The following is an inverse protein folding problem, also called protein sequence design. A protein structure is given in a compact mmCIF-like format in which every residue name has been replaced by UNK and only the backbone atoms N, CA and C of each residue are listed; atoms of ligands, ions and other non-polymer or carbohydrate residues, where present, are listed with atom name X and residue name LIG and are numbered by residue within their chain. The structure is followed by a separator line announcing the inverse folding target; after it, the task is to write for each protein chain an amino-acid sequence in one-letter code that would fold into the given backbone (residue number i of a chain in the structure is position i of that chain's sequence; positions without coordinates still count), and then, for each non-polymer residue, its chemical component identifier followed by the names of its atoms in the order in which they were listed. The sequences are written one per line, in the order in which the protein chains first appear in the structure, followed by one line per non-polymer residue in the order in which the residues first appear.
data_IF_322001336001
#
_entry.id   IF_322001336001
#
_cell.length_a   1.000
_cell.length_b   1.000
_cell.length_c   1.000
_cell.angle_alpha   90.00
_cell.angle_beta   90.00
_cell.angle_gamma   90.00
#
_symmetry.space_group_name_H-M   'P 1'
#
loop_
_entity.id
_entity.type
_entity.pdbx_description
1 polymer ?
#
# COMPACT_ATOMS: atom_id res chain seq x y z
N UNK A 1 -17.76 42.95 59.07
CA UNK A 1 -16.64 43.95 57.54
C UNK A 1 -17.37 42.89 56.32
N UNK A 2 -18.18 43.06 55.85
CA UNK A 2 -18.70 42.75 54.61
C UNK A 2 -18.73 41.70 54.18
N UNK A 3 -19.64 41.34 53.51
CA UNK A 3 -20.32 40.19 52.79
C UNK A 3 -20.56 40.68 51.32
N UNK A 4 -20.09 40.32 50.43
CA UNK A 4 -20.93 40.45 48.83
C UNK A 4 -21.38 39.65 48.51
N UNK A 5 -23.20 40.33 47.97
CA UNK A 5 -24.03 39.71 47.86
C UNK A 5 -23.54 39.14 46.19
N UNK A 6 -24.52 38.77 45.85
CA UNK A 6 -24.91 37.93 44.34
C UNK A 6 -25.21 36.87 43.95
N UNK A 7 -26.36 36.50 44.28
CA UNK A 7 -27.54 34.99 44.08
C UNK A 7 -27.86 35.67 42.64
N UNK A 8 -27.49 35.20 41.67
CA UNK A 8 -28.84 35.25 40.14
C UNK A 8 -29.34 34.15 39.87
N UNK A 9 -30.97 34.28 40.44
CA UNK A 9 -31.62 33.53 39.63
C UNK A 9 -31.36 32.65 38.64
N UNK A 10 -30.61 31.58 38.37
CA UNK A 10 -31.23 30.22 37.00
C UNK A 10 -32.57 31.13 36.17
N UNK A 11 -32.52 31.24 35.10
CA UNK A 11 -33.87 31.36 34.73
C UNK A 11 -33.91 30.16 33.55
N UNK A 12 -34.84 29.74 33.82
CA UNK A 12 -35.43 28.36 33.12
C UNK A 12 -35.54 28.65 31.49
N UNK A 13 -35.16 27.51 30.73
CA UNK A 13 -34.90 27.49 29.21
C UNK A 13 -36.38 27.55 28.76
N UNK A 14 -36.62 27.96 28.00
CA UNK A 14 -38.30 28.04 26.98
C UNK A 14 -38.56 26.61 26.05
N UNK A 15 -39.46 26.18 26.18
CA UNK A 15 -39.43 25.12 25.26
C UNK A 15 -40.14 25.29 24.02
N UNK A 16 -38.97 25.27 22.95
CA UNK A 16 -38.99 25.55 21.85
C UNK A 16 -38.30 25.40 20.76
N UNK A 17 -37.26 25.00 20.76
CA UNK A 17 -36.36 24.54 19.81
C UNK A 17 -36.34 22.85 19.47
N UNK A 18 -36.57 22.97 18.00
CA UNK A 18 -37.10 21.68 17.33
C UNK A 18 -35.88 20.71 17.71
N UNK A 19 -35.74 19.31 17.50
CA UNK A 19 -35.53 18.24 17.95
C UNK A 19 -34.86 17.93 16.53
N UNK A 20 -33.21 17.93 16.26
CA UNK A 20 -32.26 18.20 14.92
C UNK A 20 -32.87 16.95 14.57
N UNK A 21 -33.28 17.47 13.07
CA UNK A 21 -33.65 15.90 12.51
C UNK A 21 -32.67 14.92 12.02
N UNK A 22 -32.67 14.11 12.59
CA UNK A 22 -31.37 12.97 12.43
C UNK A 22 -31.55 12.93 10.56
N UNK A 23 -29.92 12.75 10.36
CA UNK A 23 -30.17 13.12 9.11
C UNK A 23 -30.13 11.28 8.34
N UNK A 24 -30.68 11.46 7.65
CA UNK A 24 -30.87 9.76 7.10
C UNK A 24 -30.11 8.66 7.39
N UNK A 25 -29.74 7.96 7.59
CA UNK A 25 -28.77 6.87 7.96
C UNK A 25 -28.28 6.36 6.66
N UNK A 26 -27.08 6.92 6.32
CA UNK A 26 -26.31 6.87 5.19
C UNK A 26 -26.95 5.79 4.79
N UNK A 27 -27.16 5.56 3.30
CA UNK A 27 -27.55 4.40 2.90
C UNK A 27 -26.35 3.68 2.44
N UNK A 28 -26.24 2.47 3.38
CA UNK A 28 -25.11 1.35 3.02
C UNK A 28 -25.46 1.12 1.65
N UNK A 29 -24.37 1.64 0.62
CA UNK A 29 -24.58 1.21 -0.92
C UNK A 29 -24.80 -0.13 -0.77
N UNK A 30 -25.26 -1.21 -0.89
CA UNK A 30 -25.59 -2.76 -0.51
C UNK A 30 -23.86 -2.84 -1.65
N UNK A 31 -22.73 -3.58 -0.77
CA UNK A 31 -21.90 -3.95 -1.85
C UNK A 31 -22.29 -5.02 -2.89
N UNK A 32 -22.39 -4.37 -3.76
CA UNK A 32 -22.39 -4.85 -5.19
C UNK A 32 -21.18 -6.04 -4.80
N UNK A 33 -21.68 -6.89 -5.65
CA UNK A 33 -20.66 -8.26 -5.30
C UNK A 33 -19.85 -8.19 -6.49
N UNK A 34 -18.99 -6.93 -6.46
CA UNK A 34 -17.41 -6.88 -6.87
C UNK A 34 -16.43 -7.23 -5.61
N UNK A 35 -16.60 -8.44 -5.88
CA UNK A 35 -15.40 -9.00 -4.89
C UNK A 35 -14.17 -8.58 -6.13
N UNK A 36 -13.38 -7.49 -5.25
CA UNK A 36 -12.77 -6.72 -6.61
C UNK A 36 -12.00 -7.97 -7.01
N UNK A 37 -12.01 -7.85 -8.78
CA UNK A 37 -12.06 -9.51 -9.31
C UNK A 37 -10.35 -9.95 -9.15
N UNK A 38 -10.31 -10.56 -9.03
CA UNK A 38 -8.91 -10.86 -8.59
C UNK A 38 -8.06 -10.46 -10.22
N UNK A 39 -7.42 -9.57 -10.00
CA UNK A 39 -7.08 -8.99 -11.27
C UNK A 39 -6.75 -10.16 -12.63
N UNK A 40 -6.38 -11.15 -11.96
CA UNK A 40 -6.29 -12.37 -13.34
C UNK A 40 -6.06 -13.63 -12.37
N UNK A 41 -6.28 -14.53 -13.66
CA UNK A 41 -6.23 -16.00 -12.96
C UNK A 41 -4.61 -16.55 -12.32
N UNK A 42 -4.73 -17.32 -11.63
CA UNK A 42 -2.78 -17.62 -11.10
C UNK A 42 -2.38 -16.59 -10.15
N UNK A 43 -3.44 -15.39 -9.89
CA UNK A 43 -3.11 -14.56 -8.02
C UNK A 43 -3.92 -15.45 -7.14
N UNK A 44 -3.22 -15.34 -6.04
CA UNK A 44 -3.31 -15.59 -4.56
C UNK A 44 -4.25 -14.72 -4.20
N UNK A 45 -5.53 -14.46 -3.52
CA UNK A 45 -6.26 -12.97 -3.19
C UNK A 45 -5.99 -12.95 -1.54
N UNK A 46 -4.95 -11.99 -0.84
CA UNK A 46 -5.48 -12.43 0.84
C UNK A 46 -5.72 -10.46 0.85
N UNK A 47 -6.82 -10.66 0.96
CA UNK A 47 -6.76 -9.15 1.25
C UNK A 47 -6.36 -8.46 2.77
N UNK A 48 -5.71 -7.55 2.46
CA UNK A 48 -4.62 -6.58 3.44
C UNK A 48 -6.05 -5.30 3.94
N UNK A 49 -6.22 -5.10 5.53
CA UNK A 49 -7.18 -3.96 5.79
C UNK A 49 -6.16 -2.63 5.50
N UNK A 50 -5.15 -2.80 5.50
CA UNK A 50 -3.65 -1.83 5.19
C UNK A 50 -4.23 -1.06 4.21
N UNK A 51 -5.33 -0.44 3.35
CA UNK A 51 -5.42 0.40 2.38
C UNK A 51 -6.40 1.36 2.67
N UNK A 52 -6.26 2.55 2.06
CA UNK A 52 -7.24 3.39 1.55
C UNK A 52 -7.55 4.17 0.65
N UNK A 53 -8.79 4.70 0.13
CA UNK A 53 -9.65 5.32 -0.99
C UNK A 53 -8.30 6.24 -1.76
N UNK A 54 -7.78 6.30 -2.72
CA UNK A 54 -7.20 7.10 -3.51
C UNK A 54 -7.61 8.59 -3.85
N UNK A 55 -8.82 9.04 -3.50
CA UNK A 55 -8.92 10.55 -3.68
C UNK A 55 -9.13 10.56 -5.14
N UNK A 56 -9.67 10.20 -5.95
CA UNK A 56 -9.81 10.16 -7.19
C UNK A 56 -8.37 10.34 -7.99
N UNK A 57 -7.30 9.90 -7.75
CA UNK A 57 -6.26 9.74 -7.67
C UNK A 57 -6.22 8.81 -8.97
N UNK A 58 -5.69 8.91 -9.97
CA UNK A 58 -5.61 8.05 -11.10
C UNK A 58 -3.93 7.22 -11.06
N UNK A 59 -4.00 6.20 -10.91
CA UNK A 59 -3.20 5.14 -11.38
C UNK A 59 -2.28 5.17 -12.67
N UNK A 60 -0.71 5.97 -12.22
CA UNK A 60 -0.03 6.40 -13.42
C UNK A 60 1.45 5.50 -12.74
N UNK A 61 1.46 5.25 -12.39
CA UNK A 61 3.17 4.57 -11.53
C UNK A 61 3.19 3.03 -11.09
N UNK A 62 4.47 2.67 -10.99
CA UNK A 62 4.45 1.46 -10.74
C UNK A 62 5.63 1.32 -9.98
N UNK A 63 5.82 0.95 -8.38
CA UNK A 63 7.09 1.34 -7.82
C UNK A 63 7.36 -0.35 -7.31
N UNK A 64 8.85 -0.51 -7.71
CA UNK A 64 9.24 -1.27 -7.03
C UNK A 64 9.86 -1.84 -5.72
N UNK A 65 9.72 -2.64 -4.93
CA UNK A 65 10.13 -2.69 -3.65
C UNK A 65 11.11 -4.35 -3.59
N UNK A 66 11.86 -4.21 -2.40
CA UNK A 66 11.86 -5.82 -1.77
C UNK A 66 11.68 -6.09 -0.17
N UNK A 67 11.65 -7.10 0.10
CA UNK A 67 11.17 -7.14 0.95
C UNK A 67 12.16 -8.51 1.56
N UNK A 68 12.08 -8.71 2.97
CA UNK A 68 12.48 -9.72 3.74
C UNK A 68 12.06 -10.10 4.98
N UNK A 69 11.13 -10.94 5.82
CA UNK A 69 11.01 -10.31 7.18
C UNK A 69 11.22 -11.88 7.90
N UNK A 70 12.30 -12.11 9.19
CA UNK A 70 13.15 -10.75 9.20
C UNK A 70 13.89 -10.74 7.96
N UNK A 71 14.93 -9.93 8.14
CA UNK A 71 15.91 -9.51 7.40
C UNK A 71 16.88 -10.78 7.04
N UNK A 72 16.87 -10.98 5.60
CA UNK A 72 17.34 -11.96 5.30
C UNK A 72 16.87 -13.15 5.14
N UNK A 73 15.80 -13.58 5.32
CA UNK A 73 14.89 -14.72 5.30
C UNK A 73 13.47 -14.00 4.17
N UNK A 74 13.97 -15.55 3.43
CA UNK A 74 12.96 -15.76 2.05
C UNK A 74 11.97 -16.23 2.34
N UNK A 75 11.15 -16.71 3.01
CA UNK A 75 9.57 -17.18 3.55
C UNK A 75 8.63 -15.45 3.06
N UNK A 76 7.30 -16.12 3.08
CA UNK A 76 6.18 -15.27 2.57
C UNK A 76 5.77 -14.82 3.63
N UNK A 77 5.72 -15.89 5.07
CA UNK A 77 4.55 -15.98 6.22
C UNK A 77 4.48 -14.84 7.06
N UNK A 78 5.54 -14.35 7.22
CA UNK A 78 5.75 -12.99 8.17
C UNK A 78 5.58 -11.53 7.16
N UNK A 79 5.65 -11.66 5.98
CA UNK A 79 5.22 -10.59 5.32
C UNK A 79 4.33 -11.00 4.90
N UNK A 80 3.60 -11.58 4.81
CA UNK A 80 1.68 -11.70 4.56
C UNK A 80 1.48 -11.35 6.20
N UNK A 81 1.60 -11.78 7.25
CA UNK A 81 0.95 -11.20 8.48
C UNK A 81 1.56 -10.02 9.03
N UNK A 82 2.39 -9.28 7.98
CA UNK A 82 2.87 -7.34 8.11
C UNK A 82 2.17 -6.98 7.45
N UNK A 83 1.82 -7.47 6.36
CA UNK A 83 0.70 -7.02 5.78
C UNK A 83 -0.69 -6.76 5.69
N UNK A 84 -1.09 -8.05 6.72
CA UNK A 84 -2.29 -8.60 7.58
C UNK A 84 -2.86 -7.60 8.75
N UNK A 85 -1.76 -6.87 9.35
CA UNK A 85 -1.24 -6.21 10.61
C UNK A 85 -1.64 -7.28 11.73
N UNK A 86 -1.20 -8.55 11.31
CA UNK A 86 -1.17 -10.00 12.44
C UNK A 86 0.33 -10.03 12.76
N UNK A 87 1.60 -9.13 12.43
CA UNK A 87 2.58 -9.54 12.82
C UNK A 87 3.07 -9.76 14.23
N UNK A 88 3.65 -10.93 14.71
CA UNK A 88 3.51 -10.99 16.18
C UNK A 88 5.40 -10.60 16.26
N UNK A 89 5.19 -8.95 16.71
CA UNK A 89 6.68 -8.57 17.15
C UNK A 89 7.46 -8.87 17.90
N UNK A 90 7.00 -9.66 19.20
CA UNK A 90 7.69 -10.35 19.23
C UNK A 90 8.85 -11.42 19.23
N UNK A 91 8.10 -12.50 17.98
CA UNK A 91 9.07 -12.92 16.84
C UNK A 91 10.43 -13.07 16.98
N UNK A 92 10.97 -11.62 16.99
CA UNK A 92 12.05 -10.97 16.24
C UNK A 92 12.34 -9.68 16.49
N UNK A 93 13.53 -9.59 16.87
CA UNK A 93 13.97 -8.01 17.36
C UNK A 93 13.78 -7.23 15.85
N UNK A 94 14.24 -7.87 14.91
CA UNK A 94 13.94 -6.43 13.89
C UNK A 94 12.33 -6.31 13.55
N UNK A 95 11.24 -6.78 13.97
CA UNK A 95 10.02 -6.91 14.05
C UNK A 95 9.82 -5.48 14.67
N UNK A 96 10.34 -5.16 16.12
CA UNK A 96 9.97 -3.64 16.52
C UNK A 96 10.13 -2.46 15.43
N UNK A 97 10.55 -2.82 14.27
CA UNK A 97 11.11 -1.35 13.66
C UNK A 97 9.53 -1.34 12.79
N UNK A 98 8.63 -2.42 12.68
CA UNK A 98 7.77 -2.30 11.89
C UNK A 98 6.38 -2.48 12.77
N UNK A 99 6.37 -2.12 14.19
CA UNK A 99 5.57 -2.63 15.60
C UNK A 99 4.52 -1.41 15.25
N UNK A 100 3.03 -1.28 14.83
CA UNK A 100 2.14 0.00 15.26
C UNK A 100 2.10 0.40 13.83
N UNK A 101 3.06 -0.41 12.44
CA UNK A 101 2.81 0.69 11.12
C UNK A 101 1.98 -0.01 10.26
N UNK A 102 0.80 0.30 9.95
CA UNK A 102 0.36 -0.14 9.15
C UNK A 102 0.85 -0.35 7.34
N UNK A 103 1.53 -1.34 7.41
CA UNK A 103 2.17 -1.34 6.00
C UNK A 103 1.30 -2.38 5.30
N UNK A 104 1.32 -2.35 3.55
CA UNK A 104 1.15 -2.84 2.92
C UNK A 104 1.55 -2.71 1.28
N UNK A 105 1.12 -3.89 0.47
CA UNK A 105 1.81 -3.77 -0.83
C UNK A 105 0.44 -4.22 -1.45
N UNK A 106 0.70 -3.62 -2.95
CA UNK A 106 -0.58 -4.26 -3.75
C UNK A 106 -0.34 -5.91 -4.33
N UNK A 107 0.84 -5.99 -4.62
CA UNK A 107 1.20 -7.28 -4.56
C UNK A 107 2.53 -7.75 -4.54
N UNK A 108 3.09 -9.17 -3.71
CA UNK A 108 3.88 -9.84 -3.55
C UNK A 108 4.33 -10.86 -4.37
N UNK A 109 5.29 -11.08 -4.65
CA UNK A 109 6.19 -12.03 -5.78
C UNK A 109 6.96 -12.41 -4.89
N UNK A 110 6.54 -14.17 -4.91
CA UNK A 110 7.67 -14.75 -4.14
C UNK A 110 9.01 -15.17 -4.96
N UNK A 111 10.14 -16.18 -3.89
CA UNK A 111 11.25 -16.49 -4.87
C UNK A 111 10.46 -17.40 -6.16
N UNK A 112 9.66 -18.10 -6.15
CA UNK A 112 9.16 -19.55 -7.54
C UNK A 112 7.95 -18.61 -8.16
N UNK A 113 8.18 -16.93 -8.06
CA UNK A 113 7.15 -16.22 -8.78
C UNK A 113 5.51 -16.30 -8.76
N UNK A 114 5.27 -16.77 -7.35
CA UNK A 114 4.04 -16.88 -7.56
C UNK A 114 3.69 -15.50 -6.85
N UNK A 115 2.28 -15.21 -7.26
CA UNK A 115 1.72 -13.84 -7.05
C UNK A 115 0.92 -13.85 -6.06
N UNK A 116 0.95 -12.83 -4.84
CA UNK A 116 -0.17 -12.84 -4.31
C UNK A 116 -0.69 -11.15 -4.27
N UNK A 117 -2.06 -10.91 -4.14
CA UNK A 117 -2.26 -9.54 -4.29
C UNK A 117 -2.85 -9.31 -2.24
N UNK A 118 -2.83 -8.04 -2.16
CA UNK A 118 -3.45 -7.89 -0.76
C UNK A 118 -4.25 -6.65 -1.00
N UNK A 119 -3.91 -5.39 -1.58
CA UNK A 119 -5.21 -4.61 -1.97
C UNK A 119 -5.11 -4.56 -3.24
N UNK A 120 -6.47 -3.94 -3.87
CA UNK A 120 -7.54 -4.07 -4.95
C UNK A 120 -6.56 -2.44 -6.07
N UNK A 121 -5.96 -2.40 -7.06
CA UNK A 121 -5.51 -1.40 -7.94
C UNK A 121 -6.43 0.07 -7.46
N UNK A 122 -7.44 -0.33 -7.68
CA UNK A 122 -8.09 1.52 -7.76
C UNK A 122 -7.93 1.87 -6.11
N UNK A 123 -7.75 0.93 -5.25
CA UNK A 123 -7.15 1.59 -3.37
C UNK A 123 -5.99 1.98 -3.24
N UNK A 124 -5.39 2.36 -2.78
CA UNK A 124 -4.45 3.02 -1.96
C UNK A 124 -3.20 2.14 -1.43
N UNK A 125 -2.67 1.12 -1.39
CA UNK A 125 -1.82 0.28 -0.76
C UNK A 125 -0.63 1.57 0.54
N UNK A 126 -0.15 0.88 1.62
CA UNK A 126 0.98 1.92 2.42
C UNK A 126 2.26 0.64 2.13
N UNK A 127 2.70 1.54 0.50
CA UNK A 127 4.29 0.82 0.49
C UNK A 127 5.34 1.73 0.74
N UNK A 128 4.77 3.41 -0.05
CA UNK A 128 6.09 4.48 -0.85
C UNK A 128 6.39 5.20 0.80
N UNK A 129 5.78 5.41 1.81
CA UNK A 129 5.85 6.68 2.83
C UNK A 129 5.92 7.54 2.04
N UNK A 130 6.90 8.59 2.87
CA UNK A 130 7.14 9.67 2.63
C UNK A 130 7.77 9.54 1.16
N UNK A 131 7.24 10.42 0.09
CA UNK A 131 8.03 9.78 -1.34
C UNK A 131 7.15 11.21 -2.25
N UNK A 132 7.72 11.35 -3.63
CA UNK A 132 7.84 12.54 -4.27
C UNK A 132 8.31 11.69 -6.04
N UNK A 133 7.24 11.61 -6.72
CA UNK A 133 7.94 11.49 -8.08
C UNK A 133 7.42 12.81 -9.26
N UNK A 134 8.23 13.48 -9.71
CA UNK A 134 8.18 14.37 -10.68
C UNK A 134 7.32 15.72 -9.92
N UNK A 135 7.54 16.10 -8.84
CA UNK A 135 6.81 17.31 -8.59
C UNK A 135 5.39 16.85 -7.47
N UNK A 136 5.63 15.57 -7.37
CA UNK A 136 3.90 14.78 -7.11
C UNK A 136 4.52 14.17 -5.79
N UNK A 137 4.39 14.60 -4.20
CA UNK A 137 3.92 13.58 -3.15
C UNK A 137 3.00 12.98 -3.19
N UNK A 138 3.45 11.48 -2.32
CA UNK A 138 2.23 10.95 -1.38
C UNK A 138 1.87 9.33 -2.64
N UNK A 139 3.29 8.98 -3.19
CA UNK A 139 3.10 7.99 -4.80
C UNK A 139 1.92 6.88 -4.09
N UNK A 140 2.11 6.83 -2.95
CA UNK A 140 1.25 5.74 -2.43
C UNK A 140 -0.41 6.41 -3.41
N UNK A 141 -0.90 7.18 -3.28
CA UNK A 141 -2.37 7.95 -3.88
C UNK A 141 -2.28 7.33 -5.68
N UNK A 142 -1.21 7.16 -6.47
CA UNK A 142 -0.97 7.22 -7.78
C UNK A 142 -0.18 6.39 -8.41
N UNK A 143 0.35 5.57 -7.36
CA UNK A 143 1.01 4.01 -7.39
C UNK A 143 0.52 2.98 -7.03
N UNK A 144 1.05 1.75 -7.84
CA UNK A 144 0.71 0.02 -7.75
C UNK A 144 2.27 -0.23 -6.99
N UNK A 145 2.03 -0.77 -5.43
CA UNK A 145 3.43 -0.98 -5.12
C UNK A 145 3.68 -2.58 -5.00
N UNK A 146 5.08 -2.99 -5.91
CA UNK A 146 4.81 -4.67 -5.85
C UNK A 146 6.14 -4.87 -5.17
N UNK A 147 5.66 -6.19 -4.10
CA UNK A 147 6.67 -6.26 -3.13
C UNK A 147 7.97 -7.66 -3.84
N UNK A 148 8.89 -7.79 -3.98
CA UNK A 148 10.08 -8.46 -4.10
C UNK A 148 10.38 -9.64 -3.18
N UNK A 149 9.93 -10.46 -2.73
CA UNK A 149 10.80 -11.49 -1.40
C UNK A 149 12.59 -11.46 -2.05
N UNK A 150 13.01 -10.88 -0.98
CA UNK A 150 14.13 -10.79 -1.85
C UNK A 150 15.17 -9.55 -0.54
N UNK A 151 16.19 -8.99 -0.84
CA UNK A 151 17.13 -8.05 -0.26
C UNK A 151 18.66 -7.31 -1.12
N UNK A 152 18.99 -6.48 -0.49
CA UNK A 152 20.25 -5.50 -1.55
C UNK A 152 21.35 -6.82 -1.61
N UNK A 153 21.33 -7.90 -0.86
CA UNK A 153 22.54 -8.46 -1.17
C UNK A 153 22.72 -10.16 -2.14
N UNK A 154 21.27 -10.51 -2.56
CA UNK A 154 20.78 -11.50 -2.81
C UNK A 154 20.00 -10.91 -5.04
N UNK A 155 20.57 -12.08 -5.33
CA UNK A 155 19.98 -11.73 -6.83
C UNK A 155 18.29 -12.29 -6.65
N UNK A 156 17.70 -11.22 -7.59
CA UNK A 156 16.33 -12.08 -7.50
C UNK A 156 16.15 -12.88 -8.63
N UNK A 157 15.56 -14.23 -8.71
CA UNK A 157 15.18 -15.01 -9.47
C UNK A 157 14.44 -14.95 -10.65
N UNK A 158 15.15 -15.78 -11.70
CA UNK A 158 14.38 -15.72 -13.35
C UNK A 158 13.03 -15.89 -12.94
N UNK A 159 12.40 -16.85 -11.92
CA UNK A 159 10.87 -16.99 -12.03
C UNK A 159 10.60 -15.75 -11.43
N UNK A 160 10.95 -15.21 -10.47
CA UNK A 160 10.53 -13.43 -9.85
C UNK A 160 10.25 -12.21 -10.94
N UNK A 161 11.48 -12.14 -11.82
CA UNK A 161 11.59 -11.30 -13.30
C UNK A 161 10.26 -12.05 -14.53
N UNK A 162 9.75 -13.38 -14.66
CA UNK A 162 9.09 -13.25 -15.19
C UNK A 162 7.67 -12.99 -14.80
N UNK A 163 7.78 -12.90 -13.26
CA UNK A 163 6.09 -12.98 -12.73
C UNK A 163 6.54 -11.44 -12.98
N UNK A 164 7.37 -10.74 -12.63
CA UNK A 164 7.19 -9.01 -12.12
C UNK A 164 6.92 -8.70 -14.02
N UNK A 165 7.99 -9.14 -14.90
CA UNK A 165 7.48 -8.44 -16.44
C UNK A 165 5.91 -9.30 -16.66
N UNK A 166 5.01 -9.51 -16.56
CA UNK A 166 4.25 -10.27 -16.77
C UNK A 166 3.10 -9.82 -15.99
N UNK A 167 3.11 -9.25 -14.45
CA UNK A 167 2.23 -8.01 -13.55
C UNK A 167 2.55 -6.93 -14.20
N UNK A 168 3.22 -5.87 -14.46
CA UNK A 168 3.40 -5.13 -15.38
C UNK A 168 3.30 -5.21 -16.55
N UNK A 169 3.07 -5.79 -17.06
CA UNK A 169 2.80 -5.62 -18.55
C UNK A 169 0.93 -5.80 -18.00
N UNK A 170 0.51 -6.43 -17.53
CA UNK A 170 -0.41 -6.44 -17.23
C UNK A 170 -1.75 -5.20 -16.45
N UNK A 171 -0.84 -4.61 -15.76
CA UNK A 171 -1.13 -3.36 -15.37
C UNK A 171 -0.97 -2.23 -16.12
N UNK A 172 -0.03 -2.11 -17.11
CA UNK A 172 0.10 -1.59 -17.50
C UNK A 172 -1.31 -1.19 -18.80
N UNK A 173 -1.70 -2.22 -19.41
CA UNK A 173 -2.81 -2.58 -19.81
C UNK A 173 -4.19 -2.06 -18.81
N UNK A 174 -4.61 -2.29 -17.81
CA UNK A 174 -5.56 -2.37 -16.93
C UNK A 174 -5.45 -0.19 -16.51
N UNK A 175 -4.43 0.25 -16.41
CA UNK A 175 -4.04 1.46 -16.54
C UNK A 175 -2.97 1.94 -17.45
N UNK A 176 -3.46 2.65 -19.00
CA UNK A 176 -2.92 2.98 -19.74
C UNK A 176 -1.83 4.35 -19.60
N UNK A 177 -2.11 4.89 -18.34
CA UNK A 177 -1.12 5.93 -18.27
C UNK A 177 0.09 5.44 -17.08
N UNK A 178 0.35 4.15 -17.30
CA UNK A 178 1.50 3.11 -16.58
C UNK A 178 2.30 2.64 -17.79
N UNK A 179 3.96 3.23 -17.82
CA UNK A 179 4.74 3.11 -19.40
C UNK A 179 5.66 2.32 -18.73
N UNK A 180 6.57 1.62 -19.75
CA UNK A 180 7.64 1.35 -18.92
C UNK A 180 8.73 2.10 -17.85
N UNK A 181 8.65 3.68 -18.80
CA UNK A 181 9.32 4.79 -18.13
C UNK A 181 8.68 5.19 -16.55
N UNK A 182 7.93 4.68 -16.03
CA UNK A 182 6.88 4.70 -14.96
C UNK A 182 6.87 3.57 -14.03
N UNK A 183 7.77 2.39 -14.16
CA UNK A 183 7.71 1.45 -13.69
C UNK A 183 9.29 1.90 -12.96
N UNK A 184 9.68 2.13 -11.48
CA UNK A 184 10.79 2.92 -10.40
C UNK A 184 11.00 1.89 -9.89
N UNK A 185 11.78 1.85 -9.00
CA UNK A 185 12.32 1.59 -7.73
C UNK A 185 11.65 2.23 -6.47
N UNK A 186 12.09 1.97 -5.28
CA UNK A 186 11.18 2.65 -4.50
C UNK A 186 12.97 3.50 -3.93
N UNK A 187 13.78 3.77 -4.09
CA UNK A 187 15.17 4.55 -3.65
C UNK A 187 14.68 6.07 -4.96
N UNK A 188 13.99 5.91 -5.87
CA UNK A 188 14.21 6.87 -7.03
C UNK A 188 12.43 7.64 -6.43
N UNK A 189 11.66 7.21 -5.60
CA UNK A 189 10.55 8.31 -4.95
C UNK A 189 10.89 8.28 -3.87
N UNK A 190 11.47 7.85 -3.15
CA UNK A 190 11.51 7.49 -1.45
C UNK A 190 12.08 9.63 -1.26
N UNK A 191 11.50 10.05 -0.11
CA UNK A 191 11.85 11.64 0.13
C UNK A 191 11.78 11.43 1.95
N UNK A 192 13.40 12.02 2.03
CA UNK A 192 14.56 12.78 1.19
C UNK A 192 14.91 11.43 0.60
N UNK A 193 15.44 12.16 -0.71
CA UNK A 193 16.26 10.86 -1.54
C UNK A 193 17.16 10.04 -0.34
N UNK A 194 17.53 9.17 -0.56
CA UNK A 194 18.78 7.94 0.24
C UNK A 194 17.91 7.23 1.30
N UNK A 195 16.65 8.01 1.75
CA UNK A 195 15.79 7.18 3.21
C UNK A 195 15.89 6.10 3.02
N UNK A 196 15.30 5.37 1.23
CA UNK A 196 15.35 4.19 0.99
C UNK A 196 15.97 3.54 0.09
N UNK A 197 16.33 2.18 -0.47
CA UNK A 197 17.71 1.88 -1.01
C UNK A 197 17.16 0.72 -1.92
N UNK A 198 15.64 0.49 -1.77
CA UNK A 198 15.25 -0.61 -2.60
C UNK A 198 14.71 -0.35 -3.69
N UNK A 199 14.89 -1.40 -5.09
CA UNK A 199 14.83 -2.73 -4.73
C UNK A 199 16.48 -3.26 -4.63
N UNK A 200 17.05 -2.14 -4.55
CA UNK A 200 18.52 -2.28 -4.47
C UNK A 200 19.61 -2.68 -5.41
N UNK A 201 20.70 -2.62 -5.93
CA UNK A 201 21.76 -2.54 -6.58
C UNK A 201 21.86 -4.06 -7.29
N UNK A 202 21.51 -4.97 -6.45
CA UNK A 202 21.04 -6.68 -7.14
C UNK A 202 19.87 -6.76 -8.15
N UNK A 203 19.28 -5.34 -7.92
CA UNK A 203 17.87 -5.53 -8.99
C UNK A 203 18.42 -5.56 -10.77
N UNK A 204 18.32 -6.49 -11.38
CA UNK A 204 18.44 -5.45 -12.93
C UNK A 204 17.50 -5.47 -13.73
N UNK A 205 17.67 -4.15 -13.71
CA UNK A 205 16.39 -3.15 -14.64
C UNK A 205 16.56 -2.81 -16.13
N UNK A 206 17.96 -3.68 -16.20
CA UNK A 206 17.70 -3.84 -17.99
C UNK A 206 16.89 -5.30 -18.37
N UNK A 207 17.16 -5.89 -17.58
CA UNK A 207 16.54 -6.93 -18.05
C UNK A 207 15.30 -7.13 -17.72
N UNK A 208 14.71 -6.17 -16.82
CA UNK A 208 12.74 -6.04 -16.70
C UNK A 208 12.70 -5.19 -17.78
N UNK A 209 13.19 -4.33 -17.99
CA UNK A 209 12.80 -3.62 -19.31
C UNK A 209 13.18 -4.46 -20.77
N UNK A 210 13.73 -5.24 -21.10
CA UNK A 210 14.20 -6.29 -22.34
C UNK A 210 12.52 -6.64 -22.15
N UNK A 211 12.31 -7.79 -20.98
CA UNK A 211 11.18 -8.64 -20.96
C UNK A 211 9.78 -7.83 -20.58
N UNK A 212 9.50 -6.85 -20.58
CA UNK A 212 8.97 -5.87 -20.38
C UNK A 212 8.48 -5.58 -22.36
N UNK A 213 9.58 -5.31 -23.26
CA UNK A 213 9.88 -4.82 -24.64
C UNK A 213 9.25 -6.31 -25.21
N UNK A 214 9.41 -7.59 -24.76
CA UNK A 214 9.14 -8.79 -25.50
C UNK A 214 7.80 -8.69 -25.95
N UNK A 215 6.61 -9.07 -26.50
CA UNK A 215 5.56 -9.52 -26.90
C UNK A 215 5.12 -10.40 -27.32
#
# INVERSE_FOLDING_TARGET
MEAPEGYRARQRPRPGAGVPRFAPPLRLSRPGSHLPSPLWRGVRWLPSPHHRDRGGAAVDLVVIHHISCPPGHFGTADVEELFLGRLDTAKHPAYREVEGKELSAHFLVDRRGRVTQFVPTDRAAYHAGASRWRGREGCNDFSVGIELIGDADHDFTERQYAALAGLCRRLMRAHPRITPRRIVGHSQVAWPRGRKADPGPRFDWDRLRRDLATC
#
